data_IF_753173407986
#
_entry.id   IF_753173407986
#
_cell.length_a   1.000
_cell.length_b   1.000
_cell.length_c   1.000
_cell.angle_alpha   90.00
_cell.angle_beta   90.00
_cell.angle_gamma   90.00
#
_symmetry.space_group_name_H-M   'P 1'
#
loop_
_entity.id
_entity.type
_entity.pdbx_description
1 polymer ?
#
# COMPACT_ATOMS: atom_id res chain seq x y z
N UNK A 1 9.09 -12.03 -16.64
CA UNK A 1 8.65 -12.13 -14.98
C UNK A 1 7.20 -12.43 -15.16
N UNK A 2 7.08 -13.15 -13.92
CA UNK A 2 5.70 -13.76 -13.77
C UNK A 2 5.47 -12.95 -12.23
N UNK A 3 3.88 -11.90 -11.86
CA UNK A 3 3.72 -11.50 -10.83
C UNK A 3 2.89 -12.92 -9.84
N UNK A 4 3.48 -12.78 -8.81
CA UNK A 4 3.66 -14.16 -7.58
C UNK A 4 1.51 -14.09 -7.33
N UNK A 5 0.88 -14.96 -7.20
CA UNK A 5 -0.29 -15.55 -7.02
C UNK A 5 -0.64 -16.17 -5.28
N UNK A 6 -1.51 -15.17 -5.14
CA UNK A 6 -1.76 -15.62 -3.44
C UNK A 6 -3.40 -16.34 -3.40
N UNK A 7 -3.41 -17.40 -2.86
CA UNK A 7 -4.30 -17.89 -2.48
C UNK A 7 -6.05 -17.53 -1.38
N UNK A 8 -6.70 -17.40 -1.78
CA UNK A 8 -7.74 -16.26 -0.84
C UNK A 8 -8.02 -17.12 0.23
N UNK A 9 -7.14 -18.08 0.96
CA UNK A 9 -7.33 -18.31 2.29
C UNK A 9 -5.74 -17.53 2.91
N UNK A 10 -4.75 -17.72 2.02
CA UNK A 10 -3.24 -16.44 2.51
C UNK A 10 -3.72 -15.17 2.28
N UNK A 11 -4.27 -15.17 1.50
CA UNK A 11 -4.71 -13.64 1.55
C UNK A 11 -5.35 -13.07 2.81
N UNK A 12 -6.54 -13.57 2.88
CA UNK A 12 -7.29 -13.31 4.18
C UNK A 12 -6.51 -12.93 5.10
N UNK A 13 -6.01 -14.49 5.72
CA UNK A 13 -4.38 -14.45 6.78
C UNK A 13 -3.82 -13.15 6.77
N UNK A 14 -3.02 -12.58 5.44
CA UNK A 14 -2.16 -11.78 5.77
C UNK A 14 -2.93 -10.51 6.04
N UNK A 15 -3.46 -10.33 5.14
CA UNK A 15 -5.03 -8.83 5.62
C UNK A 15 -5.42 -8.98 6.83
N UNK A 16 -5.74 -9.21 7.78
CA UNK A 16 -5.95 -9.71 9.23
C UNK A 16 -4.16 -8.75 9.89
N UNK A 17 -3.27 -9.38 9.68
CA UNK A 17 -1.79 -8.81 10.15
C UNK A 17 -1.27 -7.52 9.38
N UNK A 18 -1.23 -7.36 7.88
CA UNK A 18 -0.76 -6.58 7.22
C UNK A 18 -1.84 -5.81 6.31
N UNK A 19 -1.43 -4.07 7.03
CA UNK A 19 -3.27 -3.51 6.44
C UNK A 19 -2.48 -2.17 5.43
N UNK A 20 -3.06 -1.69 4.45
CA UNK A 20 -2.40 -0.47 3.55
C UNK A 20 -2.91 0.74 5.00
N UNK A 21 -1.58 1.69 4.31
CA UNK A 21 -1.93 2.71 5.05
C UNK A 21 -1.37 4.02 3.58
N UNK A 22 -1.43 5.07 4.10
CA UNK A 22 -1.62 6.28 3.34
C UNK A 22 -0.51 7.16 4.38
N UNK A 23 -0.16 8.14 3.66
CA UNK A 23 0.69 9.30 4.72
C UNK A 23 -0.19 10.54 4.24
N UNK A 24 -0.99 11.38 5.08
CA UNK A 24 -1.67 12.48 4.98
C UNK A 24 -1.54 13.39 6.04
N UNK A 25 -1.57 14.75 5.84
CA UNK A 25 -1.29 15.91 6.68
C UNK A 25 -2.51 16.40 6.86
N UNK A 26 -3.08 17.14 8.12
CA UNK A 26 -4.19 17.67 8.41
C UNK A 26 -3.94 19.36 7.66
N UNK A 27 -4.34 19.56 6.49
CA UNK A 27 -4.49 20.74 6.15
C UNK A 27 -5.78 21.68 6.80
N UNK A 28 -5.25 22.88 7.09
CA UNK A 28 -6.95 23.53 7.75
C UNK A 28 -6.16 25.08 7.14
N UNK A 29 -7.62 25.36 6.32
CA UNK A 29 -8.01 26.60 6.01
C UNK A 29 -9.29 27.57 6.48
N UNK A 30 -9.59 28.99 6.18
CA UNK A 30 -10.66 29.49 6.12
C UNK A 30 -12.06 28.72 5.74
N UNK A 31 -11.97 27.57 5.01
CA UNK A 31 -13.02 27.30 4.70
C UNK A 31 -13.20 25.55 5.63
N UNK A 32 -12.15 25.02 6.50
CA UNK A 32 -12.60 23.84 7.29
C UNK A 32 -10.89 23.24 7.62
N UNK A 33 -10.91 21.90 8.27
CA UNK A 33 -9.85 21.34 8.10
C UNK A 33 -10.22 19.88 6.99
N UNK A 34 -9.12 19.59 6.29
CA UNK A 34 -9.43 18.63 5.58
C UNK A 34 -7.88 17.72 5.37
N UNK A 35 -8.13 16.21 5.16
CA UNK A 35 -6.91 15.64 4.99
C UNK A 35 -5.99 15.65 4.02
N UNK A 36 -5.43 15.88 3.51
CA UNK A 36 -4.26 15.61 1.88
C UNK A 36 -3.12 14.74 2.26
N UNK A 37 -2.97 13.92 0.69
CA UNK A 37 -1.96 13.35 0.61
C UNK A 37 -0.51 14.15 1.05
N UNK A 38 0.39 13.75 1.59
CA UNK A 38 1.86 14.20 2.16
C UNK A 38 3.06 13.61 2.34
N UNK A 39 3.75 13.67 2.10
CA UNK A 39 5.13 12.44 1.62
C UNK A 39 5.52 12.48 3.21
N UNK A 40 5.68 13.61 4.05
CA UNK A 40 5.81 14.00 5.44
C UNK A 40 4.67 14.19 6.55
N UNK A 41 3.55 13.22 6.39
CA UNK A 41 2.74 13.23 6.47
C UNK A 41 2.40 12.04 7.45
N UNK A 42 1.40 11.56 8.37
CA UNK A 42 1.62 10.99 9.62
C UNK A 42 0.23 9.64 8.70
N UNK A 43 0.82 8.68 9.00
CA UNK A 43 0.42 7.29 8.36
C UNK A 43 -1.83 7.53 9.27
N UNK A 44 -2.16 7.01 8.39
CA UNK A 44 -3.66 6.84 8.39
C UNK A 44 -3.55 4.88 7.41
N UNK A 45 -4.49 3.97 8.31
CA UNK A 45 -5.15 3.27 8.05
C UNK A 45 -6.41 3.60 6.84
N UNK A 46 -6.34 2.98 5.54
CA UNK A 46 -7.56 3.33 4.55
C UNK A 46 -8.77 2.60 5.07
N UNK A 47 -9.92 3.26 4.11
CA UNK A 47 -10.98 2.48 4.27
C UNK A 47 -10.98 0.88 3.14
N UNK A 48 -11.58 -0.35 3.74
CA UNK A 48 -10.72 -1.81 2.95
C UNK A 48 -12.11 -1.40 1.93
N UNK A 49 -10.89 -2.21 0.74
CA UNK A 49 -11.22 -1.94 -1.01
C UNK A 49 -11.15 -3.40 -0.85
N UNK A 50 -11.72 -3.92 -1.87
CA UNK A 50 -11.78 -5.34 -2.91
C UNK A 50 -9.90 -5.22 -3.17
N UNK A 51 -9.43 -6.85 -2.31
CA UNK A 51 -7.97 -6.37 -2.53
C UNK A 51 -7.80 -7.21 -4.12
N UNK A 52 -8.46 -7.80 -4.54
CA UNK A 52 -7.65 -8.11 -6.40
C UNK A 52 -8.04 -7.03 -7.15
N UNK A 53 -9.02 -6.50 -6.83
CA UNK A 53 -9.52 -5.76 -8.42
C UNK A 53 -9.40 -4.14 -7.90
N UNK A 54 -9.22 -3.43 -6.63
CA UNK A 54 -9.18 -2.39 -6.48
C UNK A 54 -8.09 -1.55 -6.54
N UNK A 55 -7.19 -0.93 -7.17
CA UNK A 55 -6.12 -0.41 -6.77
C UNK A 55 -6.43 0.77 -5.75
N UNK A 56 -5.54 0.21 -4.55
CA UNK A 56 -6.32 0.71 -2.92
C UNK A 56 -5.78 2.09 -2.82
N UNK A 57 -4.69 2.69 -3.91
CA UNK A 57 -3.74 4.10 -3.54
C UNK A 57 -4.40 5.45 -4.63
N UNK A 58 -5.68 5.02 -5.55
CA UNK A 58 -5.81 6.05 -6.48
C UNK A 58 -6.72 6.94 -5.78
N UNK A 59 -7.81 6.18 -4.89
CA UNK A 59 -8.69 7.57 -3.70
C UNK A 59 -8.55 6.67 -3.04
N UNK A 60 -7.66 6.80 -2.10
CA UNK A 60 -7.54 6.28 -0.71
C UNK A 60 -8.46 7.26 0.35
N UNK A 61 -9.49 6.19 1.17
CA UNK A 61 -10.25 6.74 1.74
C UNK A 61 -9.87 6.99 3.49
N UNK A 62 -9.03 7.86 3.60
CA UNK A 62 -8.25 7.73 5.33
C UNK A 62 -9.24 7.76 6.33
N UNK A 63 -9.47 6.64 7.13
CA UNK A 63 -10.22 6.32 7.97
C UNK A 63 -9.47 6.80 9.39
N UNK A 64 -8.15 6.42 10.36
CA UNK A 64 -8.20 6.34 11.47
C UNK A 64 -6.53 6.71 11.31
N UNK A 65 -5.99 7.65 12.60
CA UNK A 65 -4.59 7.08 12.51
C UNK A 65 -3.78 5.78 12.99
N UNK A 66 -3.15 5.41 12.64
CA UNK A 66 -2.16 4.39 12.36
C UNK A 66 -0.59 4.10 13.24
N UNK A 67 -1.11 4.52 14.64
CA UNK A 67 -1.12 4.97 15.98
C UNK A 67 0.27 3.97 16.89
N UNK A 68 0.31 2.79 16.31
CA UNK A 68 0.31 1.62 16.74
C UNK A 68 1.40 1.16 15.28
N UNK A 69 1.66 1.89 14.65
CA UNK A 69 2.86 1.85 13.46
C UNK A 69 3.88 2.47 13.49
N UNK A 70 4.89 1.79 13.18
CA UNK A 70 6.25 3.19 13.13
C UNK A 70 6.13 4.23 11.90
N UNK A 71 6.10 5.19 12.64
CA UNK A 71 6.01 6.23 10.66
C UNK A 71 7.30 6.00 9.66
N UNK A 72 8.52 5.21 10.13
CA UNK A 72 9.60 5.09 9.39
C UNK A 72 9.67 3.96 8.87
N UNK A 73 9.42 3.11 8.01
CA UNK A 73 9.13 2.09 7.15
C UNK A 73 10.96 1.23 7.26
N UNK A 74 11.32 0.20 7.76
CA UNK A 74 11.98 -0.42 7.96
C UNK A 74 12.84 -1.18 6.62
N UNK A 75 11.30 -1.33 5.74
CA UNK A 75 12.14 -2.05 4.65
C UNK A 75 11.57 -1.23 3.06
N UNK A 76 12.13 -1.08 2.46
CA UNK A 76 11.60 -0.44 0.86
C UNK A 76 11.94 -2.19 0.09
N UNK A 77 10.71 -2.66 -0.81
CA UNK A 77 11.09 -3.47 -2.35
C UNK A 77 9.98 -2.59 -3.14
N UNK A 78 10.51 -3.57 -3.84
CA UNK A 78 10.15 -2.78 -5.72
C UNK A 78 9.05 -4.06 -5.39
N UNK A 79 7.93 -3.57 -6.04
CA UNK A 79 6.46 -4.85 -6.30
C UNK A 79 6.02 -4.16 -7.76
N UNK A 80 5.69 -5.74 -8.45
CA UNK A 80 5.42 -5.56 -10.10
C UNK A 80 3.85 -5.97 -10.09
N UNK A 81 2.83 -5.01 -10.70
CA UNK A 81 1.53 -5.40 -10.68
C UNK A 81 1.54 -4.90 -12.22
N UNK A 82 -0.21 -5.37 -12.49
CA UNK A 82 -0.74 -5.75 -13.78
C UNK A 82 -1.09 -4.30 -14.13
N UNK A 83 -1.88 -4.46 -15.60
CA UNK A 83 -2.87 -3.27 -15.77
C UNK A 83 -4.07 -3.10 -15.16
N UNK A 84 -4.86 -2.10 -14.47
CA UNK A 84 -5.88 -2.14 -14.20
C UNK A 84 -6.77 -1.18 -15.71
N UNK A 85 -6.38 -0.83 -16.39
CA UNK A 85 -6.75 -0.32 -17.48
C UNK A 85 -5.90 -0.15 -18.77
N UNK A 86 -5.99 0.34 -19.87
CA UNK A 86 -5.13 0.31 -21.47
C UNK A 86 -3.85 1.26 -20.88
N UNK A 87 -3.94 2.42 -19.88
CA UNK A 87 -2.95 3.43 -19.43
C UNK A 87 -2.68 3.49 -17.66
N UNK A 88 -3.96 2.67 -17.11
CA UNK A 88 -4.37 3.19 -15.90
C UNK A 88 -3.71 1.63 -15.23
N UNK A 89 -2.68 2.23 -13.98
CA UNK A 89 -1.45 1.30 -13.41
C UNK A 89 -2.87 0.42 -11.91
N UNK A 90 -2.76 -0.25 -11.60
CA UNK A 90 -3.46 -1.40 -10.82
C UNK A 90 -3.04 -1.94 -9.29
N UNK A 91 -2.23 -1.16 -8.36
CA UNK A 91 -1.52 -1.92 -7.17
C UNK A 91 -2.98 -2.42 -6.53
N UNK A 92 -3.36 -3.81 -6.96
CA UNK A 92 -3.97 -4.41 -5.64
C UNK A 92 -3.14 -4.94 -4.53
N UNK A 93 -3.96 -5.27 -3.24
CA UNK A 93 -3.57 -5.37 -2.33
C UNK A 93 -2.97 -6.82 -2.38
N UNK A 94 -3.49 -7.80 -3.03
CA UNK A 94 -3.19 -9.24 -3.43
C UNK A 94 -1.73 -9.29 -4.12
N UNK A 95 -1.24 -8.23 -5.19
CA UNK A 95 -0.12 -8.41 -5.41
C UNK A 95 1.04 -7.27 -4.58
N UNK A 96 0.89 -6.92 -4.20
CA UNK A 96 1.50 -6.32 -3.25
C UNK A 96 2.06 -7.23 -2.10
N UNK A 97 0.83 -8.14 -1.34
CA UNK A 97 0.99 -9.02 -0.60
C UNK A 97 1.59 -10.74 -0.46
N UNK A 98 1.46 -10.57 -2.21
CA UNK A 98 2.41 -11.94 -1.97
C UNK A 98 3.64 -11.91 -2.86
N UNK A 99 4.18 -10.18 -2.90
CA UNK A 99 5.61 -10.49 -3.23
C UNK A 99 6.39 -9.77 -2.02
N UNK A 100 5.71 -9.66 -0.88
CA UNK A 100 6.36 -9.69 0.65
C UNK A 100 6.97 -10.75 0.84
N UNK A 101 8.66 -10.89 1.25
CA UNK A 101 9.41 -11.66 1.26
C UNK A 101 9.17 -12.38 2.42
N UNK A 102 8.36 -13.36 2.83
CA UNK A 102 8.28 -14.70 3.98
C UNK A 102 9.03 -14.24 4.91
N UNK A 103 10.52 -13.66 5.36
CA UNK A 103 11.16 -13.42 6.72
C UNK A 103 10.63 -12.10 6.86
N UNK A 104 9.65 -10.96 6.31
CA UNK A 104 9.20 -9.85 6.88
C UNK A 104 7.79 -10.28 6.81
N UNK A 105 6.94 -11.08 6.65
CA UNK A 105 5.58 -11.46 7.19
C UNK A 105 5.41 -11.11 8.64
N UNK A 106 6.42 -11.23 9.31
CA UNK A 106 5.91 -12.11 10.64
C UNK A 106 6.54 -10.33 11.48
N UNK A 107 7.23 -9.50 10.60
CA UNK A 107 7.29 -8.34 10.76
C UNK A 107 6.63 -7.05 10.54
N UNK A 108 6.01 -6.92 9.48
CA UNK A 108 5.20 -5.88 9.18
C UNK A 108 4.14 -6.00 9.34
N UNK A 109 3.29 -5.01 9.88
CA UNK A 109 1.96 -5.11 9.91
C UNK A 109 1.13 -4.11 9.37
N UNK A 110 2.21 -3.10 8.47
CA UNK A 110 1.27 -1.98 7.15
C UNK A 110 2.52 -2.11 6.45
N UNK A 111 1.79 -1.21 5.25
CA UNK A 111 2.31 -0.96 3.95
C UNK A 111 1.63 0.37 2.96
N UNK A 112 3.21 0.85 2.36
CA UNK A 112 2.28 1.92 1.35
C UNK A 112 3.21 1.73 0.12
N UNK A 113 2.43 1.89 -0.95
CA UNK A 113 3.02 1.86 -2.58
C UNK A 113 2.79 3.05 -3.03
N UNK A 114 3.93 3.40 -3.58
CA UNK A 114 4.49 5.27 -4.22
C UNK A 114 4.81 3.94 -6.01
N UNK A 115 4.30 4.61 -7.01
CA UNK A 115 4.02 4.34 -8.30
C UNK A 115 5.58 5.00 -8.33
N UNK A 116 6.50 4.28 -9.49
CA UNK A 116 7.90 4.17 -10.13
C UNK A 116 7.54 4.95 -11.47
N UNK A 117 6.72 3.93 -11.93
CA UNK A 117 6.38 3.94 -13.25
C UNK A 117 6.36 2.26 -14.55
N UNK A 118 6.57 2.66 -15.50
CA UNK A 118 6.65 1.47 -16.51
C UNK A 118 8.40 0.84 -16.20
N UNK A 119 8.24 -0.19 -16.76
CA UNK A 119 9.32 -0.96 -16.62
C UNK A 119 9.87 -1.50 -17.97
N UNK A 120 11.07 -0.75 -19.25
CA UNK A 120 11.84 -0.53 -20.05
C UNK A 120 11.26 -1.81 -20.96
N UNK A 121 10.76 -2.82 -20.64
CA UNK A 121 9.97 -4.36 -21.58
C UNK A 121 8.52 -4.45 -21.23
N UNK A 122 7.71 -3.60 -20.82
CA UNK A 122 6.34 -3.32 -21.64
C UNK A 122 5.33 -4.14 -21.38
N UNK A 123 5.45 -5.40 -19.77
CA UNK A 123 4.09 -5.98 -19.34
C UNK A 123 3.59 -6.17 -18.23
N UNK A 124 4.16 -4.93 -17.71
CA UNK A 124 4.08 -4.58 -15.93
C UNK A 124 4.73 -3.16 -15.63
N UNK A 125 4.27 -2.69 -14.46
CA UNK A 125 4.51 -1.50 -13.94
C UNK A 125 5.06 -2.20 -12.35
N UNK A 126 6.14 -0.98 -12.31
CA UNK A 126 6.92 -0.73 -10.99
C UNK A 126 6.22 -0.06 -10.08
N UNK A 127 6.13 -0.42 -8.96
CA UNK A 127 5.91 0.30 -7.23
C UNK A 127 6.97 0.43 -6.00
N UNK A 128 7.30 1.31 -5.64
CA UNK A 128 8.16 1.16 -4.69
C UNK A 128 7.23 0.93 -3.39
N UNK A 129 7.20 -0.34 -2.59
CA UNK A 129 6.25 -0.65 -1.85
C UNK A 129 7.44 -0.10 -0.28
N UNK A 130 7.01 0.50 0.53
CA UNK A 130 7.39 0.88 1.98
C UNK A 130 6.50 -0.27 2.70
N UNK A 131 7.57 -1.14 4.12
CA UNK A 131 6.91 -1.71 4.55
C UNK A 131 7.21 -1.23 6.03
N UNK A 132 6.26 -1.25 7.41
CA UNK A 132 6.16 -0.97 7.95
C UNK A 132 5.86 -2.06 9.53
N UNK A 133 6.36 -1.46 10.59
CA UNK A 133 6.44 -2.44 11.69
C UNK A 133 5.70 -1.91 13.29
N UNK A 134 5.92 -2.50 13.83
CA UNK A 134 5.03 -1.84 15.06
C UNK A 134 5.85 -1.00 16.04
N UNK A 135 4.95 0.65 16.52
CA UNK A 135 5.98 1.22 16.97
C UNK A 135 6.42 0.32 18.17
N UNK A 136 7.45 0.67 18.77
CA UNK A 136 7.94 0.01 20.25
C UNK A 136 7.66 0.73 21.59
#
# INVERSE_FOLDING_TARGET
MSIPTITNKNLEELMKKIKPVIRVSRVTNSKGSRLEEDPDGDLYYIKPVEPRKVAFNWDPKPTRLAKSVNPNPYKKIITIHDYGAPSLFKPSIAEVLAQIPEKDIKKCVAFETNLLGFTDSSSYHTAQTRLYEKKR
#
